data_IF_959559245149
#
_entry.id   IF_959559245149
#
_cell.length_a   1.000
_cell.length_b   1.000
_cell.length_c   1.000
_cell.angle_alpha   90.00
_cell.angle_beta   90.00
_cell.angle_gamma   90.00
#
_symmetry.space_group_name_H-M   'P 1'
#
loop_
_entity.id
_entity.type
_entity.pdbx_description
1 polymer ?
#
# COMPACT_ATOMS: atom_id res chain seq x y z
N UNK A 1 -14.81 -6.51 4.40
CA UNK A 1 -15.89 -7.52 3.78
C UNK A 1 -15.21 -8.91 3.69
N UNK A 2 -15.75 -10.20 3.62
CA UNK A 2 -15.30 -11.44 3.12
C UNK A 2 -14.93 -11.18 1.67
N UNK A 3 -13.92 -11.85 1.43
CA UNK A 3 -13.98 -11.87 0.28
C UNK A 3 -14.37 -12.98 -0.93
N UNK A 4 -14.49 -12.57 -2.34
CA UNK A 4 -15.21 -13.78 -2.85
C UNK A 4 -14.12 -14.05 -4.13
N UNK A 5 -13.12 -13.54 -4.84
CA UNK A 5 -12.15 -14.13 -5.17
C UNK A 5 -10.68 -13.87 -4.81
N UNK A 6 -10.32 -15.45 -5.19
CA UNK A 6 -8.80 -15.62 -4.46
C UNK A 6 -7.90 -15.77 -5.73
N UNK A 7 -6.36 -15.76 -5.48
CA UNK A 7 -5.63 -16.01 -6.17
C UNK A 7 -4.97 -16.86 -5.61
N UNK A 8 -4.23 -18.06 -5.73
CA UNK A 8 -3.32 -18.81 -5.14
C UNK A 8 -3.71 -18.91 -3.83
N UNK A 9 -4.73 -19.03 -3.26
CA UNK A 9 -5.05 -19.39 -1.78
C UNK A 9 -5.41 -17.83 -1.47
N UNK A 10 -4.80 -16.75 -1.92
CA UNK A 10 -5.19 -15.64 -1.22
C UNK A 10 -5.92 -14.64 -2.12
N UNK A 11 -6.56 -14.01 -0.80
CA UNK A 11 -7.69 -12.18 -1.59
C UNK A 11 -6.68 -11.71 -2.64
N UNK A 12 -8.21 -11.02 -3.54
CA UNK A 12 -7.17 -10.34 -4.38
C UNK A 12 -7.18 -8.89 -3.50
N UNK A 13 -6.09 -8.17 -3.43
CA UNK A 13 -5.98 -6.38 -2.58
C UNK A 13 -7.06 -6.15 -3.59
N UNK A 14 -8.31 -5.06 -2.76
CA UNK A 14 -9.07 -3.90 -3.51
C UNK A 14 -9.22 -2.88 -2.69
N UNK A 15 -9.80 -1.74 -2.99
CA UNK A 15 -10.31 -1.00 -1.69
C UNK A 15 -11.18 -1.31 -0.66
N UNK A 16 -12.33 -2.41 -0.94
CA UNK A 16 -13.13 -3.10 -0.18
C UNK A 16 -12.12 -4.56 0.67
N UNK A 17 -11.39 -4.85 0.70
CA UNK A 17 -10.39 -5.96 1.14
C UNK A 17 -10.05 -5.70 1.97
N UNK A 18 -9.83 -4.85 3.07
CA UNK A 18 -9.43 -4.16 4.32
C UNK A 18 -7.70 -4.61 4.14
N UNK A 19 -7.16 -4.83 3.04
CA UNK A 19 -5.50 -5.14 3.26
C UNK A 19 -4.58 -4.21 3.58
N UNK A 20 -3.75 -4.55 4.17
CA UNK A 20 -2.48 -3.80 4.76
C UNK A 20 -0.72 -4.23 3.91
N UNK A 21 -0.18 -2.86 3.62
CA UNK A 21 0.93 -3.30 2.48
C UNK A 21 2.08 -2.80 3.84
N UNK A 22 3.14 -3.41 3.93
CA UNK A 22 4.20 -2.85 5.05
C UNK A 22 5.15 -3.12 4.21
N UNK A 23 6.06 -1.92 4.06
CA UNK A 23 7.48 -1.84 3.62
C UNK A 23 8.14 -1.02 4.61
N UNK A 24 9.07 -2.08 4.84
CA UNK A 24 10.06 -1.70 5.56
C UNK A 24 11.75 -2.39 5.29
N UNK A 25 12.79 -1.87 5.77
CA UNK A 25 13.49 -0.50 6.39
C UNK A 25 12.89 0.81 4.91
N UNK A 26 12.54 1.86 5.24
CA UNK A 26 12.16 2.90 4.43
C UNK A 26 12.89 3.64 4.87
N UNK A 27 14.49 3.83 4.37
CA UNK A 27 15.78 4.96 4.61
C UNK A 27 15.58 6.01 3.89
N UNK A 28 15.07 6.92 5.04
CA UNK A 28 15.01 8.91 4.95
C UNK A 28 16.09 8.84 5.36
N UNK A 29 16.34 10.40 4.66
CA UNK A 29 17.08 11.45 5.44
C UNK A 29 17.08 12.46 6.24
N UNK A 30 16.66 11.80 7.54
CA UNK A 30 15.61 12.51 8.43
C UNK A 30 16.81 13.80 8.86
N UNK A 31 16.45 14.93 9.40
CA UNK A 31 16.82 16.43 9.14
C UNK A 31 17.18 16.58 11.05
N UNK A 32 18.06 16.44 11.37
CA UNK A 32 18.61 16.88 12.70
C UNK A 32 19.32 17.96 12.63
N UNK A 33 19.94 18.56 14.09
CA UNK A 33 20.81 19.61 13.93
C UNK A 33 21.52 19.49 13.87
N UNK A 34 22.48 18.36 13.68
CA UNK A 34 23.70 17.80 13.04
C UNK A 34 23.91 17.33 11.67
N UNK A 35 22.75 17.74 10.85
CA UNK A 35 22.51 17.30 9.26
C UNK A 35 21.72 15.88 9.36
N UNK A 36 21.62 15.62 8.16
CA UNK A 36 20.59 14.81 7.75
C UNK A 36 20.95 13.30 8.39
N UNK A 37 20.28 12.19 8.96
CA UNK A 37 20.37 11.22 9.23
C UNK A 37 19.55 9.88 8.78
N UNK A 38 20.51 9.12 8.01
CA UNK A 38 19.44 7.59 7.36
C UNK A 38 18.67 7.19 8.70
N UNK A 39 17.98 7.21 8.78
CA UNK A 39 16.59 6.48 9.39
C UNK A 39 15.84 5.38 8.59
N UNK A 40 15.94 4.16 9.45
CA UNK A 40 14.86 3.08 9.33
C UNK A 40 13.01 3.71 9.31
N UNK A 41 12.34 3.74 8.38
CA UNK A 41 10.73 3.84 8.73
C UNK A 41 10.35 2.86 8.02
N UNK A 42 8.83 2.32 8.91
CA UNK A 42 8.08 1.76 8.48
C UNK A 42 7.19 2.77 7.25
N UNK A 43 6.71 2.05 5.80
CA UNK A 43 6.11 2.66 5.15
C UNK A 43 4.50 1.76 4.72
N UNK A 44 3.62 1.68 5.82
CA UNK A 44 2.26 1.51 5.20
C UNK A 44 1.35 2.21 4.34
N UNK A 45 0.82 0.99 3.76
CA UNK A 45 -0.07 1.58 2.67
C UNK A 45 -1.05 0.73 2.89
N UNK A 46 -2.56 1.14 2.41
CA UNK A 46 -3.69 0.70 2.95
C UNK A 46 -4.56 0.55 1.71
N UNK A 47 -4.97 -1.14 1.69
CA UNK A 47 -6.09 -1.84 0.09
C UNK A 47 -7.21 -0.48 -0.27
N UNK A 48 -7.40 0.31 0.74
CA UNK A 48 -8.53 1.72 0.51
C UNK A 48 -7.82 2.58 -0.66
N UNK A 49 -6.80 2.71 -0.71
CA UNK A 49 -5.92 3.74 -1.24
C UNK A 49 -5.67 3.12 -2.52
N UNK A 50 -6.31 2.23 -2.90
CA UNK A 50 -5.58 1.54 -4.50
C UNK A 50 -5.89 2.60 -5.41
N UNK A 51 -4.90 2.88 -6.18
CA UNK A 51 -5.46 3.88 -7.65
C UNK A 51 -5.25 2.75 -8.86
N UNK A 52 -5.24 3.34 -9.63
CA UNK A 52 -4.44 2.93 -11.40
C UNK A 52 -4.08 1.61 -11.80
N UNK A 53 -5.99 1.02 -10.85
CA UNK A 53 -5.76 -0.27 -11.78
C UNK A 53 -6.80 -0.66 -12.76
N UNK A 54 -7.19 -1.80 -13.41
CA UNK A 54 -8.28 -2.06 -14.14
C UNK A 54 -9.40 -1.22 -14.02
N UNK A 55 -9.90 -0.64 -15.36
CA UNK A 55 -11.28 0.11 -15.73
C UNK A 55 -12.71 -0.84 -15.25
N UNK A 56 -12.31 -2.26 -16.09
CA UNK A 56 -13.36 -2.82 -16.49
C UNK A 56 -13.38 -4.12 -15.78
N UNK A 57 -12.46 -4.38 -15.21
CA UNK A 57 -12.61 -5.66 -14.04
C UNK A 57 -12.63 -5.02 -12.74
N UNK A 58 -13.09 -6.08 -12.37
CA UNK A 58 -13.70 -6.05 -10.77
C UNK A 58 -13.60 -7.32 -9.87
N UNK A 59 -13.66 -6.86 -8.53
CA UNK A 59 -13.04 -8.27 -7.38
C UNK A 59 -13.78 -7.69 -6.47
N UNK A 60 -14.97 -8.47 -5.99
CA UNK A 60 -16.05 -7.69 -4.45
C UNK A 60 -16.49 -6.46 -5.19
N UNK A 61 -16.95 -6.48 -6.27
CA UNK A 61 -17.09 -4.71 -6.87
C UNK A 61 -16.51 -3.56 -7.41
N UNK A 62 -14.95 -4.01 -6.50
CA UNK A 62 -14.10 -2.84 -6.36
C UNK A 62 -13.10 -3.27 -7.90
N UNK A 63 -11.77 -2.32 -7.78
CA UNK A 63 -10.89 -2.27 -9.06
C UNK A 63 -10.32 -2.80 -8.18
N UNK A 64 -9.39 -4.16 -8.68
CA UNK A 64 -8.34 -5.31 -8.03
C UNK A 64 -7.06 -4.42 -8.19
N UNK A 65 -6.18 -4.95 -7.12
CA UNK A 65 -4.47 -4.26 -7.45
C UNK A 65 -3.84 -5.08 -8.37
N UNK A 66 -3.36 -4.29 -9.24
CA UNK A 66 -2.85 -5.16 -10.42
C UNK A 66 -1.13 -4.90 -10.64
N UNK A 67 -0.22 -5.75 -11.21
CA UNK A 67 1.10 -5.33 -11.46
C UNK A 67 1.48 -3.49 -11.61
N UNK A 68 0.74 -2.61 -12.38
CA UNK A 68 0.64 -1.49 -12.41
C UNK A 68 -0.46 -0.57 -11.57
N UNK A 69 -1.23 -0.96 -10.70
CA UNK A 69 -1.74 -0.56 -9.63
C UNK A 69 -0.99 -0.09 -8.58
N UNK A 70 -1.32 1.14 -7.73
CA UNK A 70 -0.60 1.62 -6.74
C UNK A 70 -1.28 2.33 -5.71
N UNK A 71 -1.23 2.23 -4.52
CA UNK A 71 -1.86 2.99 -3.27
C UNK A 71 -1.35 4.49 -3.60
N UNK A 72 -2.16 5.16 -3.51
CA UNK A 72 -2.19 6.68 -3.63
C UNK A 72 -2.01 7.10 -2.54
N UNK A 73 -1.82 6.53 -1.41
CA UNK A 73 -1.33 7.13 -0.16
C UNK A 73 -0.58 6.11 0.81
N UNK A 74 0.65 6.62 1.45
CA UNK A 74 0.59 5.86 2.75
C UNK A 74 1.41 6.64 3.88
N UNK A 75 1.83 6.08 4.99
CA UNK A 75 2.16 6.78 5.95
C UNK A 75 3.14 5.52 7.01
N UNK A 76 3.94 6.68 8.11
CA UNK A 76 5.04 5.95 9.03
C UNK A 76 6.39 6.56 8.71
N UNK A 77 6.42 7.49 7.53
CA UNK A 77 7.44 7.63 7.17
C UNK A 77 7.69 9.63 7.35
N UNK A 78 6.83 9.96 8.22
CA UNK A 78 6.47 11.63 7.82
C UNK A 78 7.77 12.15 8.55
N UNK A 79 8.52 11.38 9.11
CA UNK A 79 9.57 12.58 10.20
C UNK A 79 10.88 11.91 9.49
N UNK A 80 11.02 11.21 8.22
CA UNK A 80 11.80 11.18 7.02
C UNK A 80 12.43 12.15 6.50
#
# INVERSE_FOLDING_TARGET
MAQTTFANGRGIAHAGSGGMSLAFPDVCLTPTSAGPVPIPYPNIARSADTSGGPATVTCDGEMPMTEGAQYGKSSGDEAG
#
